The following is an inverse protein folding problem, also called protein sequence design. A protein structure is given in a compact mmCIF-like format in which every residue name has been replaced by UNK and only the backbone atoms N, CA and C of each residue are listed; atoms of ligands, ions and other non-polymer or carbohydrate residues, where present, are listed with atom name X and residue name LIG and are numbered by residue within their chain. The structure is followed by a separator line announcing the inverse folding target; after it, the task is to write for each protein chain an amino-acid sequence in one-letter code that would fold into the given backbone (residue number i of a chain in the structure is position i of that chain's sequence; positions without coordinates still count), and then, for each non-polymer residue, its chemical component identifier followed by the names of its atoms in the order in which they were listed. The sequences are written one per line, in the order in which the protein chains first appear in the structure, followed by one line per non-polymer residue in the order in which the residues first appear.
data_IF_019628845807
#
_entry.id   IF_019628845807
#
_cell.length_a   1.000
_cell.length_b   1.000
_cell.length_c   1.000
_cell.angle_alpha   90.00
_cell.angle_beta   90.00
_cell.angle_gamma   90.00
#
_symmetry.space_group_name_H-M   'P 1'
#
loop_
_entity.id
_entity.type
_entity.pdbx_description
1 polymer ?
#
# COMPACT_ATOMS: atom_id res chain seq x y z
N UNK A 1 4.07 -5.89 30.03
CA UNK A 1 2.87 -7.03 29.96
C UNK A 1 2.45 -7.20 28.40
N UNK A 2 3.13 -7.04 27.57
CA UNK A 2 2.50 -6.70 26.08
C UNK A 2 1.01 -7.78 26.53
N UNK A 3 0.11 -7.20 25.94
CA UNK A 3 -1.10 -8.11 25.78
C UNK A 3 -0.83 -8.71 24.29
N UNK A 4 -0.79 -10.26 23.80
CA UNK A 4 -0.38 -10.11 22.62
C UNK A 4 -1.99 -9.76 21.67
N UNK A 5 -2.01 -8.89 21.57
CA UNK A 5 -3.47 -8.68 20.42
C UNK A 5 -3.73 -9.73 19.22
N UNK A 6 -3.00 -10.37 18.72
CA UNK A 6 -2.94 -11.72 18.10
C UNK A 6 -4.10 -12.68 18.91
N UNK A 7 -3.73 -12.64 20.11
CA UNK A 7 -4.31 -13.61 21.12
C UNK A 7 -5.45 -13.29 20.92
N UNK A 8 -6.07 -12.23 21.70
CA UNK A 8 -7.25 -11.80 21.90
C UNK A 8 -8.34 -11.48 20.19
N UNK A 9 -8.01 -11.40 19.31
CA UNK A 9 -8.48 -10.86 17.79
C UNK A 9 -8.62 -12.50 17.26
N UNK A 10 -7.69 -13.80 17.86
CA UNK A 10 -7.74 -14.62 17.18
C UNK A 10 -8.70 -15.71 17.90
N UNK A 11 -8.95 -15.13 19.08
CA UNK A 11 -10.22 -15.88 20.00
C UNK A 11 -11.74 -14.97 19.09
N UNK A 12 -11.66 -14.06 19.41
CA UNK A 12 -12.96 -13.66 18.82
C UNK A 12 -12.98 -13.98 17.27
N UNK A 13 -12.07 -14.45 16.37
CA UNK A 13 -12.11 -15.01 14.61
C UNK A 13 -12.88 -16.17 15.11
N UNK A 14 -12.48 -17.21 15.96
CA UNK A 14 -12.79 -18.66 16.31
C UNK A 14 -14.95 -18.38 16.76
N UNK A 15 -15.41 -16.82 17.66
CA UNK A 15 -16.89 -16.52 16.66
C UNK A 15 -17.15 -15.93 15.53
N UNK A 16 -16.23 -15.87 15.18
CA UNK A 16 -17.34 -15.03 13.86
C UNK A 16 -17.39 -15.64 12.43
N UNK A 17 -18.43 -15.72 11.48
CA UNK A 17 -18.37 -16.15 9.97
C UNK A 17 -17.44 -15.38 9.39
N UNK A 18 -16.43 -15.95 8.77
CA UNK A 18 -16.14 -16.02 8.01
C UNK A 18 -16.75 -15.92 6.44
N UNK A 19 -16.86 -14.50 5.99
CA UNK A 19 -17.41 -14.14 4.37
C UNK A 19 -16.57 -13.39 3.79
N UNK A 20 -16.56 -13.98 2.40
CA UNK A 20 -15.51 -14.00 1.27
C UNK A 20 -16.44 -12.54 0.36
N UNK A 21 -16.93 -11.39 0.28
CA UNK A 21 -17.62 -10.54 -0.20
C UNK A 21 -16.91 -10.70 -1.63
N UNK A 22 -18.60 -10.48 -2.93
CA UNK A 22 -17.95 -9.99 -3.97
C UNK A 22 -17.65 -8.73 -4.35
N UNK A 23 -16.31 -8.26 -5.10
CA UNK A 23 -15.73 -6.76 -5.39
C UNK A 23 -15.59 -6.49 -6.48
N UNK A 24 -15.31 -5.31 -7.08
CA UNK A 24 -15.17 -5.61 -8.25
C UNK A 24 -13.71 -4.58 -8.71
N UNK A 25 -12.64 -5.01 -9.44
CA UNK A 25 -11.24 -4.67 -9.76
C UNK A 25 -11.31 -3.76 -11.02
N UNK A 26 -11.06 -2.64 -10.93
CA UNK A 26 -11.32 -1.86 -11.52
C UNK A 26 -9.92 -0.99 -12.09
N UNK A 27 -9.70 -1.29 -13.31
CA UNK A 27 -8.45 -0.12 -14.06
C UNK A 27 -8.68 1.20 -14.55
N UNK A 28 -8.14 1.94 -13.58
CA UNK A 28 -8.19 3.62 -13.96
C UNK A 28 -6.89 3.78 -15.02
N UNK A 29 -7.50 4.92 -15.77
CA UNK A 29 -6.01 4.94 -16.66
C UNK A 29 -5.06 5.88 -16.15
N UNK A 30 -3.84 5.46 -16.86
CA UNK A 30 -2.72 5.77 -16.15
C UNK A 30 -2.99 6.98 -16.77
N UNK A 31 -3.11 7.42 -17.64
CA UNK A 31 -3.12 9.45 -18.19
C UNK A 31 -5.17 9.13 -17.59
N UNK A 32 -5.07 10.39 -17.49
CA UNK A 32 -6.16 11.26 -17.60
C UNK A 32 -6.28 12.80 -17.88
N UNK A 33 -5.92 13.44 -19.30
CA UNK A 33 -5.59 14.64 -19.28
C UNK A 33 -6.17 15.78 -18.79
N UNK A 34 -7.57 15.41 -18.68
CA UNK A 34 -8.52 16.29 -18.37
C UNK A 34 -8.94 16.47 -16.86
N UNK A 35 -8.24 15.77 -15.85
CA UNK A 35 -8.37 15.47 -14.61
C UNK A 35 -7.27 15.59 -13.76
N UNK A 36 -7.51 16.78 -12.88
CA UNK A 36 -6.49 17.08 -11.88
C UNK A 36 -6.08 15.80 -11.25
N UNK A 37 -5.01 15.38 -10.33
CA UNK A 37 -4.31 14.47 -9.46
C UNK A 37 -5.38 14.78 -8.24
N UNK A 38 -5.64 14.12 -7.53
CA UNK A 38 -5.73 14.29 -6.05
C UNK A 38 -7.03 13.39 -5.71
N UNK A 39 -8.15 14.53 -4.32
CA UNK A 39 -9.14 13.45 -3.86
C UNK A 39 -9.32 12.49 -4.00
N UNK A 40 -9.99 12.12 -3.96
CA UNK A 40 -10.55 10.62 -3.97
C UNK A 40 -10.07 9.44 -5.35
N UNK A 41 -9.60 9.90 -6.59
CA UNK A 41 -8.94 9.56 -7.11
C UNK A 41 -7.33 8.59 -7.05
N UNK A 42 -7.27 7.23 -7.31
CA UNK A 42 -5.93 6.63 -6.94
C UNK A 42 -5.03 7.46 -7.77
N UNK A 43 -3.88 8.10 -6.81
CA UNK A 43 -2.94 8.36 -7.20
C UNK A 43 -2.12 6.88 -8.17
N UNK A 44 -1.36 7.64 -9.65
CA UNK A 44 -0.48 6.59 -9.93
C UNK A 44 0.43 5.79 -9.67
N UNK A 45 0.34 4.60 -9.82
CA UNK A 45 1.20 3.58 -9.09
C UNK A 45 0.35 3.12 -8.02
N UNK A 46 -0.85 3.38 -7.65
CA UNK A 46 -1.66 2.77 -6.67
C UNK A 46 -2.75 1.59 -6.74
N UNK A 47 -3.02 0.69 -6.09
CA UNK A 47 -4.07 0.29 -6.13
C UNK A 47 -5.30 0.91 -4.43
N UNK A 48 -6.32 1.55 -4.66
CA UNK A 48 -7.15 2.01 -3.53
C UNK A 48 -8.02 0.78 -3.41
N UNK A 49 -8.38 0.45 -2.01
CA UNK A 49 -9.84 -0.55 -2.06
C UNK A 49 -10.98 0.73 -1.30
N UNK A 50 -11.76 0.94 -1.67
CA UNK A 50 -12.86 1.67 -0.69
C UNK A 50 -13.89 0.49 -0.36
N UNK A 51 -14.47 0.99 1.10
CA UNK A 51 -15.11 0.07 1.51
C UNK A 51 -16.06 0.96 2.18
N UNK A 52 -17.23 0.57 1.96
CA UNK A 52 -18.65 1.73 1.85
C UNK A 52 -20.04 0.89 2.61
N UNK A 53 -20.43 1.88 3.24
CA UNK A 53 -22.26 0.97 3.64
C UNK A 53 -23.12 1.03 2.40
N UNK A 54 -23.74 0.32 1.75
CA UNK A 54 -24.33 0.25 0.06
C UNK A 54 -25.56 1.60 0.65
N UNK A 55 -26.02 1.49 2.29
CA UNK A 55 -27.12 2.31 2.27
C UNK A 55 -26.30 3.86 1.93
N UNK A 56 -25.52 4.42 1.82
CA UNK A 56 -24.79 5.49 2.31
C UNK A 56 -25.19 6.00 0.93
N UNK A 57 -25.80 7.09 0.99
CA UNK A 57 -26.00 7.95 -0.70
C UNK A 57 -24.35 8.58 -1.14
N UNK A 58 -23.37 9.22 -0.37
CA UNK A 58 -22.01 9.06 -0.57
C UNK A 58 -21.41 8.36 -1.09
N UNK A 59 -21.39 6.86 -0.38
CA UNK A 59 -20.85 5.85 -1.38
C UNK A 59 -21.81 5.05 -2.81
N UNK A 60 -22.88 5.00 -2.55
CA UNK A 60 -23.43 4.75 -3.83
C UNK A 60 -23.05 5.83 -5.20
N UNK A 61 -22.89 7.02 -4.97
CA UNK A 61 -22.31 8.13 -5.92
C UNK A 61 -21.21 8.02 -6.27
N UNK A 62 -20.18 7.02 -5.36
CA UNK A 62 -18.69 6.93 -5.73
C UNK A 62 -18.51 5.73 -6.35
N UNK A 63 -19.48 4.74 -6.23
CA UNK A 63 -19.69 3.37 -6.82
C UNK A 63 -20.07 3.96 -8.56
N UNK A 64 -21.23 4.50 -8.50
CA UNK A 64 -21.75 4.99 -9.81
C UNK A 64 -20.82 5.64 -10.53
N UNK A 65 -20.02 6.83 -9.88
CA UNK A 65 -19.12 7.37 -10.61
C UNK A 65 -18.13 6.76 -11.07
N UNK A 66 -17.16 5.74 -10.53
CA UNK A 66 -16.63 4.53 -11.13
C UNK A 66 -17.31 3.69 -12.09
N UNK A 67 -18.27 3.17 -12.23
CA UNK A 67 -18.86 2.53 -12.78
C UNK A 67 -19.08 3.25 -14.24
N UNK A 68 -19.54 4.41 -14.01
CA UNK A 68 -19.23 5.21 -15.29
C UNK A 68 -18.42 5.73 -15.97
N UNK A 69 -17.12 5.51 -15.51
CA UNK A 69 -15.94 6.17 -15.63
C UNK A 69 -15.80 7.44 -15.43
N UNK A 70 -16.20 8.18 -14.78
CA UNK A 70 -16.51 9.72 -14.56
C UNK A 70 -15.82 10.04 -13.08
N UNK A 71 -14.40 10.08 -13.93
CA UNK A 71 -13.17 10.08 -12.94
C UNK A 71 -13.15 11.47 -12.73
N UNK A 72 -13.73 12.57 -12.95
CA UNK A 72 -14.16 13.93 -12.06
C UNK A 72 -14.54 14.06 -11.18
N UNK A 73 -16.05 12.98 -11.16
CA UNK A 73 -16.70 12.62 -10.28
C UNK A 73 -15.87 11.91 -8.76
N UNK A 74 -15.41 10.73 -9.44
CA UNK A 74 -14.70 10.25 -8.42
C UNK A 74 -13.39 10.93 -7.68
N UNK A 75 -12.73 12.04 -8.44
CA UNK A 75 -12.07 12.94 -7.72
C UNK A 75 -12.49 13.85 -6.26
N UNK A 76 -13.53 14.39 -6.76
CA UNK A 76 -14.56 15.17 -6.34
C UNK A 76 -15.57 14.46 -5.08
N UNK A 77 -15.29 13.24 -5.04
CA UNK A 77 -15.98 12.72 -3.77
C UNK A 77 -15.68 13.23 -2.82
N UNK A 78 -16.51 13.16 -1.95
CA UNK A 78 -16.32 13.76 -0.13
C UNK A 78 -15.07 12.99 0.28
N UNK A 79 -14.27 13.31 0.99
CA UNK A 79 -13.25 12.72 1.93
C UNK A 79 -13.61 11.22 2.49
N UNK A 80 -14.32 10.59 1.91
CA UNK A 80 -14.58 9.13 3.20
C UNK A 80 -13.71 9.14 4.39
N UNK A 81 -14.21 9.37 5.34
CA UNK A 81 -13.03 8.95 7.13
C UNK A 81 -12.41 8.24 7.05
N UNK A 82 -11.19 8.00 6.90
CA UNK A 82 -10.03 6.97 6.98
C UNK A 82 -10.65 6.01 7.86
N UNK A 83 -10.38 4.98 7.04
CA UNK A 83 -10.20 3.79 8.14
C UNK A 83 -8.50 4.15 8.80
N UNK A 84 -8.88 4.46 10.16
CA UNK A 84 -8.10 5.36 10.95
C UNK A 84 -7.21 4.30 11.72
N UNK A 85 -5.67 4.20 11.30
CA UNK A 85 -5.07 3.49 12.36
C UNK A 85 -5.71 3.94 13.88
N UNK A 86 -6.00 2.97 14.62
CA UNK A 86 -6.34 3.17 15.98
C UNK A 86 -5.61 3.87 16.61
N UNK A 87 -5.41 4.89 17.32
CA UNK A 87 -4.35 5.49 18.10
C UNK A 87 -3.37 4.38 18.76
N UNK A 88 -3.80 3.70 19.18
CA UNK A 88 -3.07 2.55 19.77
C UNK A 88 -3.79 1.36 19.85
N UNK A 89 -2.98 0.22 20.08
CA UNK A 89 -3.06 -1.33 19.67
C UNK A 89 -4.35 -1.51 20.83
N UNK A 90 -4.17 -1.24 21.94
CA UNK A 90 -5.47 -1.76 22.88
C UNK A 90 -6.78 -1.17 22.61
N UNK A 91 -6.88 -0.19 21.88
CA UNK A 91 -7.77 0.78 21.42
C UNK A 91 -8.33 -0.37 19.98
N UNK A 92 -7.37 -0.40 19.12
CA UNK A 92 -7.78 -1.42 18.10
C UNK A 92 -8.49 -2.11 18.26
N UNK A 93 -8.14 -3.22 19.61
CA UNK A 93 -9.15 -4.28 20.17
C UNK A 93 -10.63 -4.51 20.49
N UNK A 94 -10.62 -3.14 21.82
CA UNK A 94 -11.42 -2.77 21.88
C UNK A 94 -12.33 -2.60 20.99
N UNK A 95 -12.12 -1.94 19.90
CA UNK A 95 -13.30 -1.02 18.74
C UNK A 95 -13.67 -2.40 17.79
N UNK A 96 -12.49 -3.09 17.36
CA UNK A 96 -12.92 -4.50 16.41
C UNK A 96 -13.21 -5.44 17.49
N UNK A 97 -13.22 -5.87 18.13
CA UNK A 97 -14.09 -6.50 19.23
C UNK A 97 -15.97 -6.33 19.12
N UNK A 98 -15.97 -5.02 19.56
CA UNK A 98 -17.29 -4.33 19.19
C UNK A 98 -17.60 -4.13 17.59
N UNK A 99 -16.79 -3.93 17.07
CA UNK A 99 -17.56 -3.93 15.67
C UNK A 99 -18.65 -4.88 14.98
N UNK A 100 -19.48 -4.93 14.58
CA UNK A 100 -20.23 -5.66 13.75
C UNK A 100 -19.18 -6.99 12.97
N UNK A 101 -18.35 -6.25 11.83
CA UNK A 101 -17.44 -6.74 11.35
C UNK A 101 -16.65 -5.99 11.34
N UNK A 102 -15.38 -7.11 10.95
CA UNK A 102 -13.62 -6.12 10.43
C UNK A 102 -13.29 -7.18 8.99
N UNK A 103 -12.72 -6.91 8.27
CA UNK A 103 -12.15 -7.06 7.22
C UNK A 103 -10.66 -7.36 6.94
N UNK A 104 -10.06 -8.27 6.38
CA UNK A 104 -8.28 -8.00 5.60
C UNK A 104 -8.60 -8.07 4.31
N UNK A 105 -7.42 -7.31 3.71
CA UNK A 105 -7.33 -7.47 2.26
C UNK A 105 -6.24 -8.19 1.80
N UNK A 106 -6.14 -9.01 0.86
CA UNK A 106 -5.18 -9.90 0.61
C UNK A 106 -5.09 -9.73 -1.00
N UNK A 107 -3.61 -10.10 -1.40
CA UNK A 107 -2.80 -9.95 -2.61
C UNK A 107 -2.22 -10.99 -3.02
N UNK A 108 -2.45 -12.08 -4.20
CA UNK A 108 -1.79 -12.80 -4.51
C UNK A 108 -0.90 -14.01 -2.95
N UNK A 109 -2.07 -14.29 -2.30
CA UNK A 109 -1.82 -15.00 -1.00
C UNK A 109 -1.26 -14.16 -0.04
N UNK A 110 -1.12 -13.01 -0.20
CA UNK A 110 -0.14 -12.26 0.62
C UNK A 110 -0.97 -11.36 1.40
N UNK A 111 -0.86 -11.23 2.79
CA UNK A 111 -2.18 -10.44 3.36
C UNK A 111 -1.45 -8.92 3.55
N UNK A 112 -2.00 -7.81 2.97
CA UNK A 112 -1.84 -6.55 2.72
C UNK A 112 -2.29 -5.69 4.04
N UNK A 113 -3.32 -5.94 4.33
CA UNK A 113 -4.10 -5.39 5.12
C UNK A 113 -4.78 -5.65 6.31
N UNK A 114 -4.88 -5.83 7.81
CA UNK A 114 -5.53 -6.64 8.86
C UNK A 114 -6.35 -5.94 9.27
N UNK A 115 -7.20 -6.17 9.91
CA UNK A 115 -7.94 -5.48 11.12
C UNK A 115 -8.85 -4.29 9.92
N UNK A 116 -8.97 -4.34 9.02
CA UNK A 116 -9.65 -2.98 8.63
C UNK A 116 -11.46 -3.04 9.41
N UNK A 117 -11.93 -1.92 9.68
CA UNK A 117 -13.38 -2.06 9.75
C UNK A 117 -13.76 -0.13 9.58
N UNK A 118 -14.89 -0.02 8.76
CA UNK A 118 -16.17 1.09 9.00
C UNK A 118 -16.17 1.81 9.85
N UNK A 119 -15.58 3.10 10.94
CA UNK A 119 -16.28 3.50 11.89
C UNK A 119 -17.89 3.36 11.80
N UNK A 120 -18.14 3.20 13.17
CA UNK A 120 -20.02 3.57 12.92
C UNK A 120 -20.19 4.93 12.54
N UNK A 121 -21.25 5.00 11.49
CA UNK A 121 -21.91 6.40 11.04
C UNK A 121 -20.57 6.87 10.30
N UNK A 122 -19.78 6.48 9.59
CA UNK A 122 -18.98 6.68 8.46
C UNK A 122 -19.59 6.03 7.40
N UNK A 123 -19.83 6.88 5.95
CA UNK A 123 -20.74 6.49 5.15
C UNK A 123 -19.69 5.26 4.23
N UNK A 124 -17.94 5.54 3.99
CA UNK A 124 -17.26 4.98 3.74
C UNK A 124 -15.84 5.28 3.84
N UNK A 125 -15.16 4.40 3.68
CA UNK A 125 -13.49 4.76 3.74
C UNK A 125 -12.50 4.08 2.96
N UNK A 126 -11.45 4.34 2.97
CA UNK A 126 -10.27 3.89 1.85
C UNK A 126 -8.68 3.66 2.62
N UNK A 127 -8.19 2.52 1.63
CA UNK A 127 -6.53 1.50 1.97
C UNK A 127 -6.30 1.64 0.62
N UNK A 128 -5.15 2.23 0.90
CA UNK A 128 -3.67 2.92 -0.28
C UNK A 128 -3.01 1.46 -0.20
N UNK A 129 -2.63 1.10 -1.53
CA UNK A 129 -1.76 0.61 -1.42
C UNK A 129 -0.43 0.53 -2.38
N UNK A 130 0.97 0.78 -2.35
CA UNK A 130 1.69 0.83 -3.43
C UNK A 130 1.41 -0.24 -4.37
N UNK A 131 1.58 0.14 -5.88
CA UNK A 131 1.36 -0.55 -6.91
C UNK A 131 2.55 -0.46 -8.05
N UNK A 132 3.11 -1.18 -8.33
CA UNK A 132 4.28 -1.07 -9.43
C UNK A 132 3.88 -0.95 -10.84
N UNK A 133 2.89 -1.41 -11.09
CA UNK A 133 2.64 -1.45 -12.93
C UNK A 133 2.35 -3.06 -13.24
N UNK A 134 3.27 -3.96 -12.36
CA UNK A 134 3.76 -5.46 -12.65
C UNK A 134 1.79 -6.10 -12.62
N UNK A 135 2.30 -7.19 -13.27
CA UNK A 135 0.83 -7.91 -13.92
C UNK A 135 0.09 -8.50 -12.66
N UNK A 136 -0.94 -8.03 -12.34
CA UNK A 136 -1.91 -8.76 -10.83
C UNK A 136 -3.22 -8.83 -11.47
N UNK A 137 -3.88 -10.41 -11.45
CA UNK A 137 -4.81 -10.21 -12.22
C UNK A 137 -6.04 -10.13 -11.24
N UNK A 138 -7.26 -9.92 -11.64
CA UNK A 138 -8.44 -9.15 -10.25
C UNK A 138 -8.61 -10.36 -9.50
N UNK A 139 -8.66 -11.75 -10.02
CA UNK A 139 -8.77 -12.85 -9.06
C UNK A 139 -7.51 -13.12 -7.87
N UNK A 140 -6.33 -12.41 -8.34
CA UNK A 140 -5.39 -12.05 -7.26
C UNK A 140 -5.49 -11.69 -6.25
N UNK A 141 -6.82 -10.63 -6.07
CA UNK A 141 -7.07 -10.07 -4.62
C UNK A 141 -8.00 -10.63 -4.08
N UNK A 142 -8.34 -10.50 -2.71
CA UNK A 142 -9.55 -11.36 -1.81
C UNK A 142 -9.62 -10.54 -0.38
N UNK A 143 -11.17 -10.37 -0.71
CA UNK A 143 -11.28 -9.55 1.10
C UNK A 143 -12.04 -10.85 1.49
N UNK A 144 -11.74 -10.66 3.62
CA UNK A 144 -11.83 -11.68 3.98
C UNK A 144 -12.80 -10.49 5.01
N UNK A 145 -13.83 -11.07 5.15
CA UNK A 145 -14.58 -9.99 6.19
C UNK A 145 -15.03 -11.66 7.46
N UNK A 146 -14.67 -10.70 8.78
CA UNK A 146 -15.19 -11.45 10.00
C UNK A 146 -16.78 -11.18 10.87
N UNK A 147 -17.64 -11.40 10.56
CA UNK A 147 -18.74 -11.27 10.82
C UNK A 147 -19.46 -11.89 12.34
N UNK A 148 -19.85 -10.82 13.17
CA UNK A 148 -20.51 -11.56 14.89
C UNK A 148 -21.55 -12.69 14.14
N UNK A 149 -21.76 -14.00 14.91
CA UNK A 149 -22.69 -14.71 14.12
C UNK A 149 -23.94 -14.30 15.20
N UNK A 150 -24.89 -14.00 14.43
CA UNK A 150 -26.09 -13.12 14.70
C UNK A 150 -27.15 -14.17 15.81
N UNK A 151 -26.61 -13.90 17.41
CA UNK A 151 -28.21 -14.46 17.76
C UNK A 151 -28.98 -13.18 18.33
N UNK A 152 -29.29 -12.69 17.22
CA UNK A 152 -30.33 -11.60 17.36
C UNK A 152 -30.77 -10.65 16.27
N UNK A 153 -32.02 -9.93 16.23
CA UNK A 153 -32.55 -9.18 15.35
C UNK A 153 -32.14 -7.88 15.08
N UNK A 154 -31.58 -7.36 16.02
CA UNK A 154 -30.88 -6.18 15.92
C UNK A 154 -29.28 -5.83 15.50
N UNK A 155 -28.69 -7.21 15.60
CA UNK A 155 -27.22 -7.73 14.44
C UNK A 155 -28.03 -7.65 13.56
N UNK A 156 -28.23 -6.34 12.16
CA UNK A 156 -28.58 -6.46 10.96
C UNK A 156 -27.10 -6.60 10.63
N UNK A 157 -27.03 -7.16 9.53
CA UNK A 157 -25.48 -7.41 8.94
C UNK A 157 -25.36 -6.05 8.20
N UNK A 158 -24.11 -5.70 8.83
CA UNK A 158 -23.18 -4.09 8.12
C UNK A 158 -23.29 -5.04 7.08
N UNK A 159 -23.86 -4.83 5.82
CA UNK A 159 -23.87 -5.19 4.59
C UNK A 159 -22.60 -3.85 4.47
N UNK A 160 -21.39 -4.70 3.82
CA UNK A 160 -20.13 -3.73 3.16
C UNK A 160 -20.22 -4.12 1.61
N UNK A 161 -19.88 -3.20 1.27
CA UNK A 161 -19.49 -3.07 -0.22
C UNK A 161 -18.29 -2.83 -0.54
N UNK A 162 -17.42 -3.69 -1.10
CA UNK A 162 -15.87 -3.03 -1.78
C UNK A 162 -15.89 -2.99 -3.22
N UNK A 163 -14.62 -1.85 -3.48
CA UNK A 163 -14.53 -1.15 -4.75
C UNK A 163 -12.89 -1.20 -4.86
N UNK A 164 -12.54 -1.81 -5.53
CA UNK A 164 -10.77 -2.12 -6.13
C UNK A 164 -10.57 -1.20 -6.85
N UNK A 165 -10.27 -0.07 -6.84
CA UNK A 165 -9.36 0.95 -7.83
C UNK A 165 -7.81 0.47 -8.49
N UNK A 166 -7.13 -0.01 -9.54
CA UNK A 166 -6.07 -0.02 -9.85
C UNK A 166 -5.83 1.08 -10.78
N UNK A 167 -4.81 1.55 -10.59
CA UNK A 167 -3.99 2.75 -11.29
C UNK A 167 -2.35 2.54 -11.32
N UNK A 168 -2.05 2.11 -12.87
CA UNK A 168 -0.72 1.83 -13.11
C UNK A 168 0.28 2.97 -13.36
N UNK A 169 0.90 2.96 -12.75
CA UNK A 169 2.35 4.68 -12.68
C UNK A 169 2.18 4.34 -14.42
N UNK A 170 2.89 5.75 -14.72
CA UNK A 170 3.54 5.83 -16.27
C UNK A 170 5.35 5.05 -16.08
N UNK A 171 5.34 4.13 -16.83
CA UNK A 171 6.74 3.19 -16.72
C UNK A 171 7.39 4.07 -18.12
N UNK A 172 8.49 4.05 -18.02
CA UNK A 172 10.02 4.00 -18.54
C UNK A 172 9.86 2.94 -19.25
N UNK A 173 10.58 2.95 -20.68
CA UNK A 173 11.25 1.62 -21.15
C UNK A 173 11.79 0.76 -20.62
N UNK A 174 12.78 1.07 -19.93
CA UNK A 174 13.89 0.28 -18.76
C UNK A 174 12.88 -0.66 -17.74
N UNK A 175 11.82 0.80 -17.40
CA UNK A 175 10.91 0.08 -16.04
C UNK A 175 9.89 -1.28 -16.37
N UNK A 176 10.03 -0.79 -17.81
CA UNK A 176 8.79 -1.87 -18.37
C UNK A 176 9.68 -3.56 -18.71
N UNK A 177 10.76 -2.67 -19.07
CA UNK A 177 12.03 -4.68 -19.52
C UNK A 177 12.05 -4.48 -17.81
N UNK A 178 12.56 -4.21 -17.12
CA UNK A 178 12.75 -4.98 -15.49
C UNK A 178 11.36 -5.36 -15.20
N UNK A 179 10.22 -4.97 -14.89
CA UNK A 179 9.00 -5.18 -14.73
C UNK A 179 9.02 -6.86 -15.54
N UNK A 180 9.22 -6.66 -16.22
CA UNK A 180 8.67 -8.10 -17.29
C UNK A 180 9.59 -9.41 -16.78
N UNK A 181 11.06 -8.60 -16.31
CA UNK A 181 11.88 -9.81 -15.70
C UNK A 181 11.71 -10.28 -14.86
N UNK A 182 10.14 -9.80 -13.94
CA UNK A 182 9.89 -10.38 -12.58
C UNK A 182 9.28 -11.61 -12.91
N UNK A 183 9.51 -13.27 -12.26
CA UNK A 183 9.35 -13.93 -12.42
C UNK A 183 7.34 -13.89 -12.14
N UNK A 184 6.40 -14.46 -13.05
CA UNK A 184 5.47 -14.52 -13.05
C UNK A 184 4.51 -15.02 -11.57
N UNK A 185 5.61 -15.99 -10.78
CA UNK A 185 4.97 -16.26 -9.45
C UNK A 185 5.02 -15.63 -8.59
N UNK A 186 6.51 -14.76 -8.28
CA UNK A 186 6.24 -13.58 -7.81
C UNK A 186 5.83 -12.40 -7.71
N UNK A 187 4.23 -12.49 -8.16
CA UNK A 187 3.35 -11.17 -7.59
C UNK A 187 2.83 -10.59 -7.15
N UNK A 188 2.83 -10.96 -5.75
CA UNK A 188 3.13 -10.26 -4.42
C UNK A 188 3.92 -9.33 -4.11
N UNK A 189 5.13 -9.17 -4.93
CA UNK A 189 6.12 -8.18 -5.02
C UNK A 189 5.49 -6.95 -5.53
N UNK A 190 4.49 -6.70 -6.50
CA UNK A 190 3.79 -5.83 -7.00
C UNK A 190 3.15 -4.82 -6.52
N UNK A 191 2.88 -5.39 -5.03
CA UNK A 191 2.37 -4.25 -4.05
C UNK A 191 2.73 -4.10 -2.96
N UNK A 192 2.64 -2.72 -2.72
CA UNK A 192 3.51 -2.69 -1.64
C UNK A 192 2.48 -3.14 -0.32
N UNK A 193 3.21 -2.78 1.24
CA UNK A 193 2.45 -2.46 2.43
C UNK A 193 1.38 -1.59 2.65
N UNK A 194 0.43 -1.57 3.29
CA UNK A 194 -0.34 -0.22 3.54
C UNK A 194 0.43 1.17 3.89
N UNK A 195 0.46 1.93 2.99
CA UNK A 195 1.03 3.48 3.92
C UNK A 195 0.27 4.33 4.23
N UNK A 196 0.45 4.48 6.09
CA UNK A 196 -0.60 5.62 6.28
C UNK A 196 -0.22 7.58 5.50
N UNK A 197 -1.17 8.12 4.85
CA UNK A 197 -0.80 8.96 3.65
C UNK A 197 0.07 10.20 3.69
N UNK A 198 1.55 9.34 3.80
CA UNK A 198 2.31 10.29 2.82
C UNK A 198 2.45 10.17 1.30
N UNK A 199 1.89 11.20 0.65
CA UNK A 199 2.13 11.49 -0.85
C UNK A 199 3.30 10.99 -1.29
N UNK A 200 3.76 10.42 -0.91
CA UNK A 200 5.55 9.80 -1.45
C UNK A 200 5.41 8.59 -1.70
N UNK A 201 5.86 8.59 -3.09
CA UNK A 201 5.47 7.70 -4.32
C UNK A 201 6.06 6.11 -4.29
N UNK A 202 5.11 5.17 -4.55
CA UNK A 202 5.54 3.62 -4.28
C UNK A 202 7.38 3.69 -4.91
N UNK A 203 7.61 4.69 -5.51
CA UNK A 203 8.90 4.33 -6.03
C UNK A 203 9.96 4.65 -4.94
N UNK A 204 9.53 5.74 -4.01
CA UNK A 204 10.26 6.08 -3.18
C UNK A 204 10.20 4.85 -1.86
N UNK A 205 9.31 3.95 -1.90
CA UNK A 205 9.68 2.31 -1.16
C UNK A 205 10.66 1.96 -1.50
N UNK A 206 11.02 1.95 -3.33
CA UNK A 206 11.91 1.10 -3.72
C UNK A 206 12.79 1.54 -4.07
N UNK A 207 13.19 2.95 -3.70
CA UNK A 207 14.30 3.35 -3.75
C UNK A 207 15.00 3.61 -1.97
N UNK A 208 13.93 3.35 -1.10
CA UNK A 208 14.55 3.48 0.34
C UNK A 208 14.57 1.81 0.56
N UNK A 209 14.23 1.12 -0.41
CA UNK A 209 14.38 -0.37 0.01
C UNK A 209 15.70 -0.90 -0.63
N UNK A 210 15.90 0.10 -1.71
CA UNK A 210 17.56 -0.40 -2.67
C UNK A 210 18.40 0.56 -1.47
N UNK A 211 18.27 1.66 -1.30
CA UNK A 211 19.17 2.44 -0.85
C UNK A 211 19.50 1.72 0.66
N UNK A 212 18.71 0.90 1.68
CA UNK A 212 19.19 0.43 2.71
C UNK A 212 19.44 -1.25 2.21
N UNK A 213 19.18 -1.58 1.43
CA UNK A 213 20.17 -2.39 0.98
C UNK A 213 21.40 -2.75 0.14
N UNK A 214 21.34 -1.31 -0.22
CA UNK A 214 22.78 -0.70 -0.58
C UNK A 214 23.64 -0.72 0.66
N UNK A 215 23.00 -0.16 1.75
CA UNK A 215 23.79 0.58 2.77
C UNK A 215 24.30 -1.13 3.72
N UNK A 216 23.76 -2.21 3.75
CA UNK A 216 23.69 -3.22 3.93
C UNK A 216 24.93 -4.00 3.85
N UNK A 217 25.01 -3.62 2.18
CA UNK A 217 26.14 -4.53 1.72
C UNK A 217 27.31 -3.38 1.78
N UNK A 218 27.05 -2.53 1.88
CA UNK A 218 28.88 -1.78 2.21
C UNK A 218 28.78 -1.61 3.94
N UNK A 219 28.07 -1.69 4.76
CA UNK A 219 28.37 -2.52 5.82
C UNK A 219 28.83 -3.50 6.25
N UNK A 220 28.25 -4.56 5.56
CA UNK A 220 29.04 -5.92 5.24
C UNK A 220 30.32 -6.18 4.43
N UNK A 221 30.46 -5.04 3.88
CA UNK A 221 32.12 -4.88 2.92
C UNK A 221 33.07 -4.45 3.75
N UNK A 222 32.66 -3.22 4.46
CA UNK A 222 33.01 -2.47 5.49
C UNK A 222 33.83 -3.54 6.78
N UNK A 223 32.81 -4.62 6.90
CA UNK A 223 33.43 -5.32 7.87
C UNK A 223 34.04 -6.52 7.82
N UNK A 224 33.83 -6.55 6.53
CA UNK A 224 35.07 -7.76 5.92
C UNK A 224 36.48 -7.21 5.47
N UNK A 225 36.51 -5.43 5.48
CA UNK A 225 37.70 -4.48 5.18
C UNK A 225 38.54 -4.05 6.25
N UNK A 226 37.29 -3.67 7.71
CA UNK A 226 38.13 -2.86 8.67
C UNK A 226 38.45 -3.99 10.38
N UNK A 227 39.70 -4.36 10.26
CA UNK A 227 39.86 -4.63 11.31
C UNK A 227 40.61 -3.71 11.37
N UNK A 228 40.02 -2.35 11.76
CA UNK A 228 40.61 -1.26 11.85
C UNK A 228 39.61 -0.09 12.58
N UNK A 229 39.98 0.38 13.46
CA UNK A 229 38.81 1.09 14.55
C UNK A 229 38.37 2.48 13.94
N UNK A 230 37.38 3.00 13.52
CA UNK A 230 37.33 4.49 13.62
C UNK A 230 35.87 4.63 13.85
N UNK A 231 35.87 5.20 15.31
CA UNK A 231 34.93 5.41 15.45
C UNK A 231 34.11 6.34 14.66
N UNK A 232 32.72 6.73 14.71
CA UNK A 232 32.41 7.69 14.16
C UNK A 232 30.76 7.28 13.87
N UNK A 233 29.96 8.04 14.65
CA UNK A 233 28.77 7.88 14.60
C UNK A 233 27.56 9.06 13.14
N UNK A 234 27.37 8.45 12.69
CA UNK A 234 26.78 8.45 11.28
C UNK A 234 25.11 8.68 11.78
N UNK A 235 25.29 10.11 11.70
CA UNK A 235 23.77 10.78 12.15
C UNK A 235 23.35 10.83 10.81
N UNK A 236 21.96 9.81 10.20
CA UNK A 236 21.27 10.23 9.59
C UNK A 236 21.35 11.03 9.06
N UNK A 237 22.66 11.17 8.21
CA UNK A 237 22.77 12.31 6.56
C UNK A 237 23.18 11.23 5.35
N UNK A 238 22.79 12.30 4.75
CA UNK A 238 23.19 11.64 3.12
C UNK A 238 24.38 11.05 2.88
N UNK A 239 24.53 9.99 2.14
CA UNK A 239 26.28 9.77 2.11
C UNK A 239 26.30 10.45 1.00
N UNK A 240 28.24 10.71 1.19
CA UNK A 240 28.89 11.75 0.39
C UNK A 240 29.36 11.41 -0.51
N UNK A 241 29.35 11.96 -1.72
CA UNK A 241 29.54 11.78 -2.72
C UNK A 241 30.79 11.15 -3.25
N UNK A 242 31.68 10.96 -2.76
CA UNK A 242 32.91 10.53 -2.76
C UNK A 242 32.93 9.25 -2.50
N UNK A 243 32.08 8.81 -1.45
CA UNK A 243 32.05 7.45 -1.39
C UNK A 243 31.21 6.37 -1.82
N UNK A 244 30.08 7.70 -2.84
CA UNK A 244 29.45 6.71 -3.98
C UNK A 244 30.46 6.68 -5.23
N UNK A 245 31.38 7.60 -5.39
CA UNK A 245 32.72 7.17 -6.37
C UNK A 245 33.68 6.34 -6.12
N UNK A 246 33.85 5.68 -4.84
CA UNK A 246 34.52 4.84 -4.08
C UNK A 246 33.90 3.42 -4.54
N UNK A 247 32.51 3.23 -4.72
CA UNK A 247 32.27 1.87 -4.46
C UNK A 247 31.83 1.44 -6.07
N UNK A 248 32.63 2.69 -7.30
CA UNK A 248 32.75 2.61 -8.56
C UNK A 248 33.51 1.80 -9.21
N UNK A 249 34.75 1.00 -7.99
CA UNK A 249 35.89 0.16 -8.07
C UNK A 249 35.69 -1.51 -8.07
N UNK A 250 35.39 -1.75 -9.39
CA UNK A 250 35.28 -3.45 -9.97
C UNK A 250 34.09 -3.97 -10.18
N UNK A 251 33.41 -3.68 -10.86
CA UNK A 251 31.92 -5.03 -11.71
C UNK A 251 30.98 -4.40 -11.89
N UNK A 252 30.81 -3.66 -12.91
CA UNK A 252 30.91 -2.37 -13.60
C UNK A 252 29.33 -1.96 -14.54
N UNK A 253 28.41 -2.96 -14.20
CA UNK A 253 27.37 -2.59 -15.64
C UNK A 253 25.77 -2.15 -14.55
N UNK A 254 25.47 -2.87 -13.78
CA UNK A 254 24.06 -2.82 -12.69
C UNK A 254 24.36 -1.68 -12.06
N UNK A 255 25.55 -1.47 -11.46
CA UNK A 255 25.60 -0.96 -10.34
C UNK A 255 25.67 0.73 -10.54
N UNK A 256 26.41 1.07 -12.13
CA UNK A 256 26.40 2.00 -12.86
C UNK A 256 25.38 2.92 -13.46
N UNK A 257 24.55 1.86 -13.81
CA UNK A 257 23.19 2.50 -14.00
C UNK A 257 22.27 2.88 -13.28
N UNK A 258 22.20 2.34 -11.79
CA UNK A 258 21.39 2.83 -10.64
C UNK A 258 21.76 3.91 -10.26
N UNK A 259 23.07 4.56 -10.36
CA UNK A 259 23.60 5.78 -9.53
C UNK A 259 23.59 6.63 -10.69
N UNK A 260 23.66 6.47 -11.86
CA UNK A 260 23.04 7.79 -13.09
C UNK A 260 21.49 7.51 -12.69
N UNK A 261 20.34 6.86 -12.57
CA UNK A 261 19.32 6.72 -12.27
C UNK A 261 19.61 7.90 -11.26
N UNK A 262 19.66 7.56 -10.32
CA UNK A 262 19.82 8.14 -8.88
C UNK A 262 20.17 10.12 -8.99
N UNK A 263 21.36 9.94 -9.82
CA UNK A 263 22.16 11.44 -10.15
C UNK A 263 21.12 12.01 -11.35
N UNK A 264 20.61 11.39 -12.09
CA UNK A 264 19.93 12.07 -12.61
C UNK A 264 17.95 13.01 -11.78
N UNK A 265 17.29 11.92 -11.14
CA UNK A 265 16.91 12.08 -10.08
C UNK A 265 17.23 13.37 -9.67
N UNK A 266 18.02 13.95 -8.55
CA UNK A 266 18.57 14.89 -7.79
C UNK A 266 18.94 15.92 -8.84
N UNK A 267 19.45 15.78 -9.94
CA UNK A 267 19.18 16.82 -10.52
C UNK A 267 17.84 17.43 -11.35
N UNK A 268 16.90 16.08 -11.70
CA UNK A 268 15.49 16.91 -11.86
C UNK A 268 14.60 17.51 -10.46
N UNK A 269 15.06 16.95 -9.46
CA UNK A 269 14.67 17.65 -8.13
C UNK A 269 15.43 19.09 -7.40
N UNK A 270 16.09 19.59 -8.08
CA UNK A 270 16.64 20.42 -7.78
C UNK A 270 17.18 20.46 -6.00
N UNK A 271 17.41 19.06 -5.99
CA UNK A 271 18.51 18.19 -4.53
C UNK A 271 19.80 18.63 -5.25
N UNK A 272 20.55 19.57 -4.62
CA UNK A 272 21.92 20.00 -4.58
C UNK A 272 22.64 19.11 -3.11
#
# INVERSE_FOLDING_TARGET
MVSDLSVHLDQDREHRLVVKPPFDVIDVPTRLDDVPLGGMLPPPGSIVVYVGDPAAPAWCRLRDAVGSGDWAAVRDADIGDFVAPWSTEEEAVEQLVKTPAYFEIRCAGRTLYRHGAIPTGAPWGTVLFPYTGGEIAPGDFEIVEYRRSSEGPASASLEVEYLILRRAPQLSALEQQLLGSIDPSMREIHVGSRRPHDINCVMDQITRNIERDIQRELDRKHQRTSSCLVLGVFDGGAIPESDVAEVLGKDQEAAASVAELLLLRRRMLGES
#
